data_IF_394313277768
#
_entry.id   IF_394313277768
#
_cell.length_a   1.000
_cell.length_b   1.000
_cell.length_c   1.000
_cell.angle_alpha   90.00
_cell.angle_beta   90.00
_cell.angle_gamma   90.00
#
_symmetry.space_group_name_H-M   'P 1'
#
loop_
_entity.id
_entity.type
_entity.pdbx_description
1 polymer ?
#
# COMPACT_ATOMS: atom_id res chain seq x y z
N UNK A 1 5.72 22.72 6.11
CA UNK A 1 6.03 22.66 7.63
C UNK A 1 5.58 21.04 7.84
N UNK A 2 6.49 20.45 8.86
CA UNK A 2 5.80 19.21 8.99
C UNK A 2 5.44 19.65 10.81
N UNK A 3 4.07 19.18 11.57
CA UNK A 3 3.42 19.37 12.03
C UNK A 3 3.19 18.19 13.03
N UNK A 4 3.37 16.83 12.35
CA UNK A 4 2.81 15.89 13.02
C UNK A 4 4.38 14.87 13.83
N UNK A 5 4.42 14.20 14.46
CA UNK A 5 5.78 14.07 15.46
C UNK A 5 5.48 12.55 15.92
N UNK A 6 6.69 11.84 15.44
CA UNK A 6 7.12 10.04 15.70
C UNK A 6 8.00 10.56 17.12
N UNK A 7 7.81 10.19 18.36
CA UNK A 7 9.00 9.25 19.17
C UNK A 7 9.84 8.05 19.36
N UNK A 8 10.34 7.88 19.10
CA UNK A 8 11.28 6.91 19.29
C UNK A 8 12.34 6.11 20.02
N UNK A 9 12.21 5.12 20.52
CA UNK A 9 12.77 4.60 20.96
C UNK A 9 13.86 3.64 20.42
N UNK A 10 16.07 4.25 20.60
CA UNK A 10 16.43 3.45 19.65
C UNK A 10 17.48 2.93 20.61
N UNK A 11 18.24 1.24 20.45
CA UNK A 11 19.39 0.80 21.35
C UNK A 11 20.36 2.10 20.41
N UNK A 12 21.51 2.04 21.38
CA UNK A 12 22.25 3.57 20.67
C UNK A 12 23.56 2.45 19.57
N UNK A 13 23.46 1.47 19.38
CA UNK A 13 24.13 0.71 18.16
C UNK A 13 23.47 1.25 16.64
N UNK A 14 22.01 1.56 16.85
CA UNK A 14 21.17 1.45 15.88
C UNK A 14 21.27 3.18 15.62
N UNK A 15 20.94 3.91 16.52
CA UNK A 15 21.35 5.34 16.46
C UNK A 15 23.08 5.81 15.68
N UNK A 16 23.57 5.37 16.57
CA UNK A 16 25.12 5.33 15.66
C UNK A 16 25.37 4.94 14.40
N UNK A 17 24.98 4.20 13.93
CA UNK A 17 24.31 3.39 12.63
C UNK A 17 23.86 4.07 11.69
N UNK A 18 22.52 4.79 12.09
CA UNK A 18 21.86 5.98 11.44
C UNK A 18 22.17 7.39 11.38
N UNK A 19 23.26 7.71 12.27
CA UNK A 19 23.84 9.06 12.24
C UNK A 19 24.82 8.63 11.33
N UNK A 20 25.71 7.63 11.76
CA UNK A 20 26.76 7.26 10.00
C UNK A 20 26.08 7.17 8.74
N UNK A 21 25.52 6.86 8.17
CA UNK A 21 24.82 6.71 7.13
C UNK A 21 24.08 8.10 6.66
N UNK A 22 23.34 8.85 7.65
CA UNK A 22 22.78 9.76 7.20
C UNK A 22 24.34 11.33 7.06
N UNK A 23 24.97 11.10 7.85
CA UNK A 23 26.97 11.85 7.27
C UNK A 23 27.16 11.04 5.79
N UNK A 24 27.17 10.17 5.70
CA UNK A 24 27.63 9.66 4.09
C UNK A 24 26.93 9.76 3.07
N UNK A 25 25.34 10.02 3.30
CA UNK A 25 24.59 10.41 2.29
C UNK A 25 24.25 12.34 2.64
N UNK A 26 25.35 12.92 3.18
CA UNK A 26 25.71 14.23 3.14
C UNK A 26 24.07 15.22 3.71
N UNK A 27 23.09 14.11 4.40
CA UNK A 27 22.42 14.73 4.87
C UNK A 27 22.18 15.71 6.41
N UNK A 28 21.22 16.71 6.73
CA UNK A 28 21.55 17.93 7.69
C UNK A 28 21.46 17.41 8.93
N UNK A 29 20.92 15.90 8.96
CA UNK A 29 20.17 15.40 10.32
C UNK A 29 20.16 14.33 10.05
N UNK A 30 20.11 13.69 11.22
CA UNK A 30 19.55 11.84 11.55
C UNK A 30 17.71 12.10 11.54
N UNK A 31 17.07 12.84 11.87
CA UNK A 31 15.53 13.33 11.33
C UNK A 31 15.58 12.89 9.84
N UNK A 32 16.02 13.95 9.42
CA UNK A 32 16.02 13.98 7.47
C UNK A 32 16.51 12.20 7.34
N UNK A 33 16.93 11.78 7.42
CA UNK A 33 17.25 10.24 7.17
C UNK A 33 16.50 9.50 7.46
N UNK A 34 15.71 9.50 8.61
CA UNK A 34 14.98 8.98 9.22
C UNK A 34 13.29 8.75 8.56
N UNK A 35 13.03 10.05 8.04
CA UNK A 35 11.83 10.61 7.33
C UNK A 35 11.84 9.82 5.86
N UNK A 36 13.07 10.24 5.56
CA UNK A 36 13.03 10.19 3.70
C UNK A 36 12.99 7.84 3.93
N UNK A 37 14.00 7.80 5.03
CA UNK A 37 13.56 6.35 4.67
C UNK A 37 12.60 5.66 4.94
N UNK A 38 11.60 6.41 5.55
CA UNK A 38 10.26 6.24 6.09
C UNK A 38 9.08 6.26 5.01
N UNK A 39 9.23 7.47 4.38
CA UNK A 39 8.78 7.64 3.61
C UNK A 39 9.18 6.56 2.12
N UNK A 40 10.05 5.84 2.06
CA UNK A 40 10.56 5.32 0.69
C UNK A 40 9.79 4.04 0.83
N UNK A 41 10.55 3.42 2.35
CA UNK A 41 9.80 1.93 2.65
C UNK A 41 8.46 2.22 2.62
N UNK A 42 7.52 2.78 3.12
CA UNK A 42 6.01 3.28 3.37
C UNK A 42 5.76 2.77 1.67
N UNK A 43 6.07 3.86 0.81
CA UNK A 43 5.61 3.92 -0.30
C UNK A 43 5.83 2.38 -0.97
N UNK A 44 6.77 1.62 -0.71
CA UNK A 44 7.09 0.76 -1.23
C UNK A 44 5.75 -0.21 -0.94
N UNK A 45 5.67 -0.53 0.77
CA UNK A 45 4.81 -1.87 1.03
C UNK A 45 3.73 -1.00 0.72
N UNK A 46 2.90 0.04 0.13
CA UNK A 46 1.76 0.30 0.16
C UNK A 46 1.47 -0.01 -1.14
N UNK A 47 2.76 -0.15 -1.96
CA UNK A 47 2.35 -0.43 -3.60
C UNK A 47 2.34 -1.60 -3.23
N UNK A 48 3.21 -2.48 -2.99
CA UNK A 48 3.81 -4.20 -2.58
C UNK A 48 1.81 -4.46 -2.67
N UNK A 49 0.83 -3.86 -1.16
CA UNK A 49 -0.16 -4.57 -0.80
C UNK A 49 -1.77 -3.70 -1.70
N UNK A 50 -1.14 -2.83 -2.51
CA UNK A 50 -2.33 -2.29 -2.96
C UNK A 50 -2.40 -2.49 -4.60
N UNK A 51 -0.90 -3.00 -4.95
CA UNK A 51 -0.92 -3.38 -6.86
C UNK A 51 -1.04 -4.57 -6.79
N UNK A 52 -1.88 -5.11 -7.90
CA UNK A 52 -1.63 -6.31 -8.19
C UNK A 52 -1.15 -6.33 -9.85
N UNK A 53 0.12 -7.38 -9.59
CA UNK A 53 0.52 -7.35 -10.87
C UNK A 53 -0.12 -8.56 -11.76
N UNK A 54 -0.54 -7.88 -12.86
CA UNK A 54 -1.24 -8.61 -13.82
C UNK A 54 -0.80 -8.93 -15.21
N UNK A 55 -0.81 -10.27 -15.73
CA UNK A 55 -0.61 -10.53 -16.89
C UNK A 55 -0.78 -9.21 -18.54
N UNK A 56 0.35 -9.69 -19.15
CA UNK A 56 0.08 -8.00 -19.82
C UNK A 56 -1.19 -8.28 -20.67
N UNK A 57 -2.08 -9.18 -21.15
CA UNK A 57 -2.73 -9.77 -21.35
C UNK A 57 -4.36 -9.57 -20.59
N UNK A 58 -4.05 -9.34 -19.49
CA UNK A 58 -5.31 -8.78 -18.59
C UNK A 58 -6.46 -7.75 -19.36
N UNK A 59 -5.53 -6.73 -19.91
CA UNK A 59 -6.45 -5.66 -20.47
C UNK A 59 -7.37 -6.48 -21.72
N UNK A 60 -7.13 -7.14 -22.43
CA UNK A 60 -7.66 -7.88 -23.99
C UNK A 60 -8.85 -8.70 -23.11
N UNK A 61 -8.41 -9.31 -21.76
CA UNK A 61 -9.11 -10.50 -21.65
C UNK A 61 -10.37 -9.54 -20.83
N UNK A 62 -10.11 -8.93 -19.88
CA UNK A 62 -11.15 -8.08 -19.49
C UNK A 62 -11.86 -7.49 -20.23
N UNK A 63 -11.44 -6.60 -21.43
CA UNK A 63 -12.69 -6.01 -22.15
C UNK A 63 -13.35 -7.35 -23.42
N UNK A 64 -12.85 -8.42 -23.81
CA UNK A 64 -13.60 -9.47 -23.69
C UNK A 64 -14.66 -9.92 -22.77
N UNK A 65 -14.18 -9.87 -21.44
CA UNK A 65 -15.09 -10.58 -20.47
C UNK A 65 -16.24 -9.28 -20.30
N UNK A 66 -16.07 -7.65 -20.46
CA UNK A 66 -17.19 -7.04 -20.66
C UNK A 66 -18.13 -7.03 -21.77
N UNK A 67 -17.59 -7.21 -22.99
CA UNK A 67 -17.97 -7.30 -24.46
C UNK A 67 -19.00 -8.64 -24.26
N UNK A 68 -17.79 -9.77 -23.57
CA UNK A 68 -19.04 -10.95 -23.55
C UNK A 68 -19.78 -11.01 -22.28
N UNK A 69 -20.16 -10.57 -21.45
CA UNK A 69 -21.04 -10.15 -20.21
C UNK A 69 -22.04 -10.99 -20.41
N UNK A 70 -22.28 -11.75 -19.69
CA UNK A 70 -23.83 -12.57 -19.67
C UNK A 70 -24.48 -11.81 -18.45
N UNK A 71 -25.60 -12.12 -17.99
CA UNK A 71 -26.91 -12.30 -17.30
C UNK A 71 -25.47 -12.96 -15.64
N UNK A 72 -26.11 -12.18 -14.60
CA UNK A 72 -25.41 -12.73 -13.43
C UNK A 72 -25.87 -14.57 -13.07
N UNK A 73 -25.40 -14.99 -12.41
CA UNK A 73 -26.00 -16.83 -11.84
C UNK A 73 -26.71 -16.46 -10.88
N UNK A 74 -27.19 -17.39 -10.59
CA UNK A 74 -28.41 -17.64 -9.71
C UNK A 74 -27.98 -17.17 -8.15
N UNK A 75 -27.10 -17.27 -7.63
CA UNK A 75 -25.75 -17.43 -6.36
C UNK A 75 -25.62 -15.61 -6.44
N UNK A 76 -24.91 -15.10 -7.33
CA UNK A 76 -24.92 -13.94 -7.27
C UNK A 76 -26.19 -13.00 -7.01
N UNK A 77 -27.23 -13.58 -8.23
CA UNK A 77 -28.74 -12.42 -7.74
C UNK A 77 -29.26 -13.37 -6.62
N UNK A 78 -29.43 -13.67 -5.72
CA UNK A 78 -29.40 -14.56 -4.41
C UNK A 78 -28.66 -13.36 -3.31
N UNK A 79 -27.23 -13.45 -3.49
CA UNK A 79 -26.67 -13.03 -3.03
C UNK A 79 -26.55 -11.39 -2.77
N UNK A 80 -27.18 -10.92 -4.06
CA UNK A 80 -27.43 -9.21 -3.78
C UNK A 80 -28.18 -9.07 -3.20
N UNK A 81 -30.10 -9.78 -3.30
CA UNK A 81 -31.09 -9.86 -2.78
C UNK A 81 -31.21 -9.53 -1.48
N UNK A 82 -29.71 -10.88 -0.53
CA UNK A 82 -29.71 -11.03 0.76
C UNK A 82 -28.67 -9.63 1.20
N UNK A 83 -28.29 -8.85 0.36
CA UNK A 83 -27.49 -7.64 0.92
C UNK A 83 -27.97 -6.38 1.30
N UNK A 84 -29.31 -6.43 -0.20
CA UNK A 84 -30.33 -5.62 -0.23
C UNK A 84 -31.11 -5.58 1.17
N UNK A 85 -31.32 -7.23 1.48
CA UNK A 85 -32.36 -7.24 2.57
C UNK A 85 -32.02 -6.73 3.82
N UNK A 86 -30.51 -6.23 4.07
CA UNK A 86 -30.17 -5.88 5.78
C UNK A 86 -29.77 -7.19 6.50
N UNK A 87 -30.08 -8.31 6.02
CA UNK A 87 -29.91 -9.46 6.59
C UNK A 87 -28.03 -10.17 6.72
N UNK A 88 -27.59 -9.17 6.27
CA UNK A 88 -25.97 -9.20 6.54
C UNK A 88 -26.25 -8.08 8.07
N UNK A 89 -25.79 -8.62 8.82
CA UNK A 89 -25.53 -7.86 9.97
C UNK A 89 -24.24 -8.93 10.82
#
# INVERSE_FOLDING_TARGET
>A
MATARLDIRLDEEIKAKAEKASALLGLKSLTEYVVRLMDEDSTQVISEHESITVEANVFDQFMIACDEAKAPNKALLEAAAFTKSGEFK
#
